data_IF_268350755161
#
_entry.id   IF_268350755161
#
_cell.length_a   1.000
_cell.length_b   1.000
_cell.length_c   1.000
_cell.angle_alpha   90.00
_cell.angle_beta   90.00
_cell.angle_gamma   90.00
#
_symmetry.space_group_name_H-M   'P 1'
#
loop_
_entity.id
_entity.type
_entity.pdbx_description
1 polymer ?
#
# COMPACT_ATOMS: atom_id res chain seq x y z
N UNK A 1 15.40 -17.96 3.68
CA UNK A 1 15.12 -16.03 4.06
C UNK A 1 13.66 -16.02 4.37
N UNK A 2 12.79 -16.43 5.09
CA UNK A 2 11.03 -16.21 4.67
C UNK A 2 10.75 -14.73 5.40
N UNK A 3 9.97 -14.38 4.93
CA UNK A 3 9.39 -13.15 5.57
C UNK A 3 8.79 -13.07 7.12
N UNK A 4 9.83 -12.36 7.56
CA UNK A 4 9.15 -13.15 9.14
C UNK A 4 8.41 -11.93 9.63
N UNK A 5 7.69 -10.95 8.77
CA UNK A 5 6.85 -9.91 9.35
C UNK A 5 5.66 -10.59 9.83
N UNK A 6 4.93 -10.66 10.73
CA UNK A 6 3.98 -11.25 11.65
C UNK A 6 2.96 -10.90 11.19
N UNK A 7 1.62 -11.45 10.91
CA UNK A 7 0.38 -10.37 10.53
C UNK A 7 -0.26 -9.28 11.28
N UNK A 8 -0.03 -9.28 12.07
CA UNK A 8 0.03 -7.71 13.41
C UNK A 8 0.98 -7.08 11.95
N UNK A 9 2.08 -7.23 12.12
CA UNK A 9 2.96 -5.87 11.63
C UNK A 9 2.82 -5.36 10.12
N UNK A 10 1.89 -6.75 9.52
CA UNK A 10 2.10 -6.24 8.08
C UNK A 10 0.67 -5.41 8.64
N UNK A 11 -0.37 -6.00 9.22
CA UNK A 11 -1.88 -4.57 9.25
C UNK A 11 -1.32 -3.75 9.80
N UNK A 12 -0.57 -3.34 10.87
CA UNK A 12 0.25 -1.93 11.31
C UNK A 12 0.92 -1.55 9.86
N UNK A 13 1.74 -2.40 9.07
CA UNK A 13 2.40 -1.45 8.18
C UNK A 13 0.81 -0.83 7.20
N UNK A 14 0.26 -1.87 6.44
CA UNK A 14 -1.17 -1.40 5.57
C UNK A 14 -1.73 -0.25 6.77
N UNK A 15 -2.04 -0.40 7.81
CA UNK A 15 -2.13 0.97 8.39
C UNK A 15 -2.11 2.14 7.94
N UNK A 16 -0.57 1.88 8.09
CA UNK A 16 0.13 3.32 8.18
C UNK A 16 0.38 3.74 6.96
N UNK A 17 0.51 2.62 5.81
CA UNK A 17 0.70 3.52 4.57
C UNK A 17 -0.59 3.93 4.16
N UNK A 18 -1.75 3.40 4.26
CA UNK A 18 -3.10 4.13 3.96
C UNK A 18 -3.31 5.32 4.72
N UNK A 19 -3.22 5.64 6.07
CA UNK A 19 -2.73 7.08 6.36
C UNK A 19 -1.99 7.84 6.14
N UNK A 20 -0.84 7.55 5.59
CA UNK A 20 -0.30 8.31 4.78
C UNK A 20 -0.52 8.45 3.24
N UNK A 21 -1.34 7.68 2.38
CA UNK A 21 -1.88 7.82 1.25
C UNK A 21 -3.38 8.86 1.46
N UNK A 22 -3.53 8.79 2.75
CA UNK A 22 -5.24 10.23 2.91
C UNK A 22 -4.32 11.39 3.38
N UNK A 23 -2.67 11.42 3.84
CA UNK A 23 -2.12 12.34 3.94
C UNK A 23 -1.61 12.92 2.84
N UNK A 24 -1.08 12.45 1.84
CA UNK A 24 -0.79 12.81 0.33
C UNK A 24 -1.79 13.38 -0.44
N UNK A 25 -2.33 12.42 0.09
CA UNK A 25 -4.21 12.76 -0.65
C UNK A 25 -4.53 14.39 -0.50
N UNK A 26 -4.84 14.29 0.73
CA UNK A 26 -5.12 16.29 1.26
C UNK A 26 -4.34 17.06 1.13
N UNK A 27 -2.32 16.54 0.76
CA UNK A 27 -1.60 17.72 0.57
C UNK A 27 -1.66 17.78 -1.37
N UNK A 28 -1.79 16.97 -1.74
CA UNK A 28 -2.85 17.02 -3.59
C UNK A 28 -3.94 17.79 -3.75
N UNK A 29 -4.90 17.89 -2.91
CA UNK A 29 -6.27 18.58 -2.88
C UNK A 29 -5.34 20.04 -2.47
N UNK A 30 -5.05 20.11 -1.77
CA UNK A 30 -4.55 21.44 -1.14
C UNK A 30 -3.75 22.33 -2.19
N UNK A 31 -2.73 21.65 -2.78
CA UNK A 31 -1.81 22.10 -3.75
C UNK A 31 -2.54 22.19 -5.03
N UNK A 32 -3.63 21.56 -5.57
CA UNK A 32 -4.77 21.59 -6.52
C UNK A 32 -5.87 22.68 -6.50
N UNK A 33 -6.05 23.11 -5.34
CA UNK A 33 -6.53 24.38 -4.80
C UNK A 33 -5.86 25.81 -5.03
N UNK A 34 -4.26 25.48 -4.46
CA UNK A 34 -3.48 26.93 -4.60
C UNK A 34 -3.29 26.76 -5.46
N UNK A 35 -3.30 25.80 -6.31
CA UNK A 35 -2.81 26.35 -8.32
C UNK A 35 -4.02 26.92 -8.85
N UNK A 36 -5.03 26.39 -8.43
CA UNK A 36 -6.56 27.28 -9.26
C UNK A 36 -6.13 29.12 -8.82
N UNK A 37 -5.94 28.68 -7.05
CA UNK A 37 -5.78 30.75 -6.80
C UNK A 37 -4.98 31.15 -7.42
N UNK A 38 -3.91 30.78 -7.72
CA UNK A 38 -2.79 30.86 -8.52
C UNK A 38 -2.72 31.40 -10.05
N UNK A 39 -3.59 30.58 -10.72
CA UNK A 39 -4.77 30.58 -11.86
C UNK A 39 -5.77 31.91 -11.98
N UNK A 40 -6.39 32.02 -11.12
CA UNK A 40 -7.28 33.42 -10.86
C UNK A 40 -6.77 34.80 -10.12
N UNK A 41 -5.36 34.79 -10.30
CA UNK A 41 -4.26 35.96 -10.08
C UNK A 41 -4.30 36.57 -10.72
N UNK A 42 -4.07 37.44 -11.26
CA UNK A 42 -3.83 38.39 -12.34
C UNK A 42 -2.10 38.26 -12.75
N UNK A 43 -1.54 38.11 -11.57
CA UNK A 43 0.13 37.71 -11.88
C UNK A 43 0.28 36.73 -12.43
N UNK A 44 -0.07 35.95 -12.79
CA UNK A 44 -0.37 34.60 -13.62
C UNK A 44 -0.61 34.52 -15.09
N UNK A 45 -0.59 35.97 -15.68
CA UNK A 45 -1.26 35.68 -17.33
C UNK A 45 0.29 36.21 -18.13
N UNK A 46 -0.13 34.86 -18.92
CA UNK A 46 0.89 35.11 -20.72
C UNK A 46 1.23 33.13 -20.11
N UNK A 47 1.95 33.60 -21.11
CA UNK A 47 2.83 31.84 -21.69
C UNK A 47 3.71 31.48 -20.41
N UNK A 48 4.50 32.25 -19.78
CA UNK A 48 4.98 31.36 -18.15
C UNK A 48 4.00 31.08 -17.55
N UNK A 49 2.78 31.55 -17.78
CA UNK A 49 1.40 31.09 -16.41
C UNK A 49 1.19 29.83 -17.22
N UNK A 50 0.90 30.09 -18.22
CA UNK A 50 0.38 28.46 -19.31
C UNK A 50 1.14 27.55 -19.19
N UNK A 51 3.07 27.84 -18.71
CA UNK A 51 3.83 26.54 -18.95
C UNK A 51 3.81 26.26 -17.19
N UNK A 52 3.70 27.19 -16.68
CA UNK A 52 3.13 26.62 -14.74
C UNK A 52 2.62 26.07 -14.59
N UNK A 53 1.19 26.30 -15.11
CA UNK A 53 0.46 25.72 -15.00
C UNK A 53 0.54 23.72 -15.40
N UNK A 54 0.59 23.88 -17.00
CA UNK A 54 0.87 22.74 -17.37
C UNK A 54 1.96 21.89 -16.40
N UNK A 55 2.91 22.73 -15.45
CA UNK A 55 4.02 22.19 -15.32
C UNK A 55 3.08 21.24 -13.90
N UNK A 56 2.65 22.25 -13.37
CA UNK A 56 2.16 22.07 -11.86
C UNK A 56 0.95 20.98 -12.34
N UNK A 57 0.07 20.79 -12.95
CA UNK A 57 -0.99 20.27 -13.04
C UNK A 57 -0.14 18.12 -13.80
N UNK A 58 0.78 18.74 -14.53
CA UNK A 58 1.41 17.15 -14.71
C UNK A 58 2.09 17.00 -13.28
N UNK A 59 2.58 17.51 -12.41
CA UNK A 59 3.42 16.98 -11.33
C UNK A 59 2.49 16.50 -10.01
N UNK A 60 1.07 17.25 -10.40
CA UNK A 60 0.01 16.76 -9.18
C UNK A 60 -0.82 15.68 -9.65
N UNK A 61 -0.67 15.63 -11.05
CA UNK A 61 -1.07 13.67 -12.04
C UNK A 61 -0.29 13.04 -11.53
N UNK A 62 1.23 13.51 -11.44
CA UNK A 62 2.50 12.28 -11.15
C UNK A 62 2.29 11.71 -9.55
N UNK A 63 1.87 13.00 -8.73
CA UNK A 63 2.12 13.08 -7.41
C UNK A 63 0.41 11.55 -6.79
N UNK A 64 -0.67 12.09 -7.60
CA UNK A 64 -1.73 11.25 -7.26
C UNK A 64 -1.06 9.80 -7.82
N UNK A 65 -0.60 10.01 -8.78
CA UNK A 65 -0.34 8.06 -9.69
C UNK A 65 0.35 7.27 -8.51
N UNK A 66 1.66 8.18 -7.92
CA UNK A 66 2.71 7.77 -7.03
C UNK A 66 1.74 7.03 -5.87
N UNK A 67 0.92 8.31 -5.22
CA UNK A 67 0.20 7.81 -4.06
C UNK A 67 -0.72 6.48 -4.76
N UNK A 68 -1.58 6.50 -5.06
CA UNK A 68 -2.06 5.45 -5.61
C UNK A 68 -1.64 3.95 -6.05
N UNK A 69 -0.59 3.69 -6.40
CA UNK A 69 0.75 2.76 -6.30
C UNK A 69 1.33 2.77 -5.37
N UNK A 70 1.41 3.62 -4.36
CA UNK A 70 2.40 3.16 -2.77
C UNK A 70 0.83 2.54 -2.02
N UNK A 71 -0.07 3.08 -2.50
CA UNK A 71 -1.18 2.32 -1.57
C UNK A 71 -1.52 0.98 -2.05
N UNK A 72 -2.08 0.44 -3.74
CA UNK A 72 -1.90 -0.71 -4.06
C UNK A 72 -0.80 -1.53 -3.83
N UNK A 73 0.33 -0.93 -3.35
CA UNK A 73 1.45 -2.08 -3.33
C UNK A 73 1.47 -2.68 -1.53
N UNK A 74 0.72 -1.68 -1.09
CA UNK A 74 0.84 -2.03 0.56
C UNK A 74 -0.08 -2.80 0.68
N UNK A 75 -1.38 -2.63 0.10
CA UNK A 75 -2.63 -3.26 0.29
C UNK A 75 -1.86 -5.11 -0.23
N UNK A 76 -0.98 -5.03 -1.54
CA UNK A 76 -0.68 -6.38 -2.32
C UNK A 76 0.25 -7.00 -0.85
N UNK A 77 1.33 -6.39 -0.43
CA UNK A 77 2.05 -6.87 0.70
C UNK A 77 1.16 -7.67 1.49
N UNK A 78 0.14 -6.64 2.07
CA UNK A 78 -1.18 -7.73 3.24
C UNK A 78 -1.95 -8.50 2.74
N UNK A 79 -2.34 -8.58 1.58
CA UNK A 79 -2.94 -9.83 0.61
C UNK A 79 -1.53 -10.81 0.94
N UNK A 80 -0.46 -10.40 0.44
CA UNK A 80 0.57 -12.00 0.35
C UNK A 80 0.84 -12.27 1.67
N UNK A 81 0.91 -11.68 2.83
CA UNK A 81 1.24 -12.23 4.29
C UNK A 81 -0.10 -12.97 4.61
N UNK A 82 -1.05 -12.07 4.30
CA UNK A 82 -2.68 -13.19 4.69
C UNK A 82 -2.13 -14.76 4.01
N UNK A 83 -2.04 -14.89 3.25
CA UNK A 83 -1.85 -15.94 2.11
C UNK A 83 -0.54 -17.04 2.77
N UNK A 84 0.70 -16.51 2.93
CA UNK A 84 1.81 -16.69 3.26
C UNK A 84 0.81 -17.35 4.75
N UNK A 85 0.56 -16.86 5.90
CA UNK A 85 -0.13 -17.37 6.88
C UNK A 85 -0.96 -18.72 6.93
N UNK A 86 -2.08 -18.23 6.11
CA UNK A 86 -2.98 -19.33 5.86
C UNK A 86 -2.62 -20.82 4.83
N UNK A 87 -1.56 -21.01 4.63
CA UNK A 87 -0.80 -21.85 3.70
C UNK A 87 0.29 -22.44 4.79
N UNK A 88 1.13 -21.32 5.92
CA UNK A 88 1.86 -22.47 7.15
C UNK A 88 1.10 -23.37 7.63
N UNK A 89 -0.23 -22.33 8.44
CA UNK A 89 -1.36 -23.35 9.33
C UNK A 89 -1.59 -24.49 8.46
N UNK A 90 -2.18 -24.07 7.49
CA UNK A 90 -2.54 -25.77 6.12
C UNK A 90 -1.06 -26.38 6.17
N UNK A 91 -0.02 -26.27 6.50
CA UNK A 91 0.83 -27.31 5.63
C UNK A 91 1.36 -27.65 7.25
N UNK A 92 1.10 -26.86 8.47
CA UNK A 92 1.31 -27.31 9.96
C UNK A 92 0.26 -28.44 10.15
N UNK A 93 -0.96 -28.04 9.77
CA UNK A 93 -2.10 -29.07 10.09
C UNK A 93 -1.67 -31.06 9.51
N UNK A 94 -1.29 -30.48 8.29
CA UNK A 94 -0.88 -31.54 7.20
C UNK A 94 -0.04 -32.70 7.97
N UNK A 95 0.64 -31.69 8.39
CA UNK A 95 2.43 -32.50 8.87
C UNK A 95 1.68 -33.46 10.28
N UNK A 96 1.17 -32.20 11.02
CA UNK A 96 1.19 -32.27 12.50
C UNK A 96 -0.66 -33.59 12.19
N UNK A 97 -1.11 -33.69 11.16
CA UNK A 97 -2.19 -35.17 11.09
C UNK A 97 -1.49 -36.35 10.37
N UNK A 98 -0.20 -36.05 10.05
CA UNK A 98 0.26 -36.71 9.17
C UNK A 98 1.60 -37.62 10.51
N UNK A 99 1.96 -36.78 11.79
CA UNK A 99 2.34 -37.34 12.63
C UNK A 99 1.33 -38.26 13.91
N UNK A 100 0.29 -38.02 13.79
CA UNK A 100 -0.64 -38.96 14.49
C UNK A 100 -0.67 -40.41 14.09
N UNK A 101 -0.30 -40.78 12.90
CA UNK A 101 -0.79 -41.82 12.12
C UNK A 101 0.62 -42.83 11.96
N UNK A 102 1.24 -42.82 13.07
CA UNK A 102 2.18 -44.12 13.34
C UNK A 102 2.79 -44.62 14.94
N UNK A 103 1.75 -45.20 15.29
CA UNK A 103 2.38 -46.16 16.27
C UNK A 103 1.65 -47.82 16.10
N UNK A 104 1.74 -48.49 15.15
CA UNK A 104 1.03 -49.91 15.33
C UNK A 104 1.81 -50.55 16.71
N UNK A 105 0.60 -50.61 17.92
CA UNK A 105 1.58 -51.34 19.00
C UNK A 105 1.76 -53.05 18.41
N UNK A 106 2.99 -53.32 18.22
CA UNK A 106 3.44 -54.52 18.63
C UNK A 106 2.90 -55.51 19.78
N UNK A 107 1.76 -55.93 20.17
CA UNK A 107 1.33 -56.75 20.94
C UNK A 107 1.87 -58.37 20.65
N UNK A 108 3.22 -58.55 21.87
CA UNK A 108 3.33 -59.63 21.69
C UNK A 108 2.69 -61.02 22.08
#
# INVERSE_FOLDING_TARGET
>A
MGFSASVPEMNDFSGKMQQKHDAIGGMITAAQQAATAVRNGKDFQGTAGDTFERAMENFLRAAQKLNDELNENAQKVKTIASQFSDNELENYKRIHAADVVEVPQLNM
#
